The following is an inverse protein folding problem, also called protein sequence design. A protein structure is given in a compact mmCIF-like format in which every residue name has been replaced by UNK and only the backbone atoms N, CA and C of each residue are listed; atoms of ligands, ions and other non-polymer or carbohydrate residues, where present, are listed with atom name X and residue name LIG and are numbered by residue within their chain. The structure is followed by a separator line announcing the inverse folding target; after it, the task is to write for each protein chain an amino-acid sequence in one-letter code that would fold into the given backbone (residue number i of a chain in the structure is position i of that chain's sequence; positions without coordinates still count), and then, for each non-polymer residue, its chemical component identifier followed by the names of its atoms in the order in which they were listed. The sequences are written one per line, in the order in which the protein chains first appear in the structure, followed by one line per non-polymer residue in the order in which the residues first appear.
data_IF_246421961213
#
_entry.id   IF_246421961213
#
_cell.length_a   1.000
_cell.length_b   1.000
_cell.length_c   1.000
_cell.angle_alpha   90.00
_cell.angle_beta   90.00
_cell.angle_gamma   90.00
#
_symmetry.space_group_name_H-M   'P 1'
#
loop_
_entity.id
_entity.type
_entity.pdbx_description
1 polymer ?
#
# COMPACT_ATOMS: atom_id res chain seq x y z
N UNK A 1 -10.79 30.06 4.64
CA UNK A 1 -11.93 29.61 3.75
C UNK A 1 -10.82 28.54 2.66
N UNK A 2 -10.56 26.79 2.85
CA UNK A 2 -9.62 26.48 1.75
C UNK A 2 -10.00 26.62 0.71
N UNK A 3 -8.76 26.80 -0.21
CA UNK A 3 -9.42 27.06 -1.71
C UNK A 3 -8.63 24.89 -1.63
N UNK A 4 -9.93 24.68 -2.27
CA UNK A 4 -10.47 23.18 -2.91
C UNK A 4 -8.96 23.13 -3.92
N UNK A 5 -9.01 23.82 -4.72
CA UNK A 5 -7.41 23.61 -5.55
C UNK A 5 -6.39 23.99 -5.04
N UNK A 6 -5.86 24.52 -3.87
CA UNK A 6 -4.94 24.48 -3.28
C UNK A 6 -4.25 23.55 -2.62
N UNK A 7 -5.25 22.37 -1.76
CA UNK A 7 -5.07 21.05 -1.32
C UNK A 7 -5.31 20.47 -1.95
N UNK A 8 -4.66 18.93 -2.40
CA UNK A 8 -5.01 17.45 -2.58
C UNK A 8 -5.75 17.20 -1.73
N UNK A 9 -6.87 16.63 -1.90
CA UNK A 9 -8.09 15.59 -0.97
C UNK A 9 -6.91 14.52 -0.76
N UNK A 10 -7.10 14.36 0.33
CA UNK A 10 -5.88 13.04 1.12
C UNK A 10 -6.60 11.76 0.43
N UNK A 11 -8.68 11.45 -0.07
CA UNK A 11 -8.67 10.91 -0.89
C UNK A 11 -10.01 11.09 -1.56
N UNK A 12 -9.88 10.39 -2.62
CA UNK A 12 -11.22 10.44 -3.88
C UNK A 12 -11.43 9.46 -3.87
N UNK A 13 -12.90 8.72 -3.44
CA UNK A 13 -13.02 8.25 -2.92
C UNK A 13 -12.79 6.61 -3.54
N UNK A 14 -11.67 5.95 -3.37
CA UNK A 14 -10.75 5.05 -3.54
C UNK A 14 -11.37 3.79 -3.53
N UNK A 15 -12.07 3.56 -3.04
CA UNK A 15 -13.28 2.36 -3.08
C UNK A 15 -14.04 2.16 -4.53
N UNK A 16 -14.26 3.17 -4.72
CA UNK A 16 -14.43 2.88 -6.53
C UNK A 16 -13.63 2.95 -7.47
N UNK A 17 -12.82 2.59 -7.22
CA UNK A 17 -11.42 2.17 -8.22
C UNK A 17 -11.32 1.35 -9.01
N UNK A 18 -11.28 1.16 -10.53
CA UNK A 18 -10.95 0.15 -11.16
C UNK A 18 -9.99 -0.03 -11.88
N UNK A 19 -8.79 1.20 -11.46
CA UNK A 19 -7.74 1.02 -12.03
C UNK A 19 -6.64 0.78 -10.99
N UNK A 20 -5.31 0.07 -10.79
CA UNK A 20 -4.39 0.47 -9.99
C UNK A 20 -3.72 1.82 -10.08
N UNK A 21 -3.72 2.19 -11.35
CA UNK A 21 -3.08 3.34 -11.57
C UNK A 21 -3.49 4.69 -10.83
N UNK A 22 -5.13 4.30 -11.22
CA UNK A 22 -5.84 5.36 -10.80
C UNK A 22 -5.87 5.69 -9.33
N UNK A 23 -6.07 4.27 -8.63
CA UNK A 23 -5.89 4.43 -7.13
C UNK A 23 -5.01 4.50 -6.62
N UNK A 24 -3.76 4.14 -6.54
CA UNK A 24 -2.65 5.15 -6.09
C UNK A 24 -2.08 6.53 -6.78
N UNK A 25 -2.23 6.68 -7.37
CA UNK A 25 -2.11 7.98 -8.46
C UNK A 25 -3.04 9.49 -7.91
N UNK A 26 -4.18 9.00 -7.76
CA UNK A 26 -5.30 9.82 -7.63
C UNK A 26 -6.40 9.48 -6.37
N UNK A 27 -6.79 8.11 -5.87
CA UNK A 27 -7.86 7.96 -5.32
C UNK A 27 -6.66 7.72 -3.84
N UNK A 28 -5.94 7.57 -3.36
CA UNK A 28 -5.35 7.16 -2.04
C UNK A 28 -4.58 7.77 -1.49
N UNK A 29 -4.06 8.46 -0.38
CA UNK A 29 -3.25 8.92 0.36
C UNK A 29 -2.40 10.13 -0.47
N UNK A 30 -3.33 11.14 -1.67
CA UNK A 30 -2.48 11.95 -1.97
C UNK A 30 -1.78 12.97 -1.62
N UNK A 31 -1.68 12.92 0.02
CA UNK A 31 -0.40 14.07 0.47
C UNK A 31 0.47 14.01 0.11
N UNK A 32 0.91 12.18 -0.03
CA UNK A 32 2.28 11.86 -0.32
C UNK A 32 2.94 11.81 -1.66
N UNK A 33 1.98 11.74 -2.82
CA UNK A 33 2.12 11.77 -4.05
C UNK A 33 3.69 12.59 -4.61
N UNK A 34 3.13 13.75 -4.47
CA UNK A 34 4.51 14.93 -4.60
C UNK A 34 5.83 14.32 -4.23
N UNK A 35 5.87 13.96 -2.46
CA UNK A 35 6.64 13.84 -2.33
C UNK A 35 7.44 12.09 -2.59
N UNK A 36 6.62 11.06 -3.00
CA UNK A 36 7.43 10.13 -3.71
C UNK A 36 7.43 10.28 -4.87
N UNK A 37 7.05 11.05 -5.74
CA UNK A 37 7.44 11.42 -7.21
C UNK A 37 8.73 12.42 -7.09
N UNK A 38 9.10 13.17 -6.41
CA UNK A 38 10.30 14.21 -6.11
C UNK A 38 11.32 13.33 -5.61
N UNK A 39 11.45 12.50 -4.35
CA UNK A 39 12.11 11.76 -3.72
C UNK A 39 12.76 10.26 -4.12
N UNK A 40 11.55 9.86 -4.69
CA UNK A 40 11.60 8.57 -5.84
C UNK A 40 11.34 8.37 -7.23
N UNK A 41 10.59 9.08 -7.99
CA UNK A 41 10.11 9.07 -9.09
C UNK A 41 10.95 9.70 -10.50
N UNK A 42 11.62 10.75 -9.97
CA UNK A 42 12.09 11.63 -10.79
C UNK A 42 13.70 10.92 -10.30
N UNK A 43 14.51 10.96 -9.54
CA UNK A 43 15.75 10.48 -9.57
C UNK A 43 15.64 8.97 -10.23
N UNK A 44 14.87 7.93 -9.94
CA UNK A 44 14.59 7.06 -10.52
C UNK A 44 14.56 7.16 -11.85
N UNK A 45 13.27 8.08 -12.69
CA UNK A 45 13.40 8.40 -14.28
C UNK A 45 15.05 8.62 -14.81
N UNK A 46 15.30 9.66 -13.94
CA UNK A 46 16.77 10.23 -14.16
C UNK A 46 17.77 9.33 -14.19
N UNK A 47 18.12 8.43 -13.36
CA UNK A 47 18.87 7.13 -13.32
C UNK A 47 18.61 6.69 -14.39
N UNK A 48 17.43 5.86 -15.17
CA UNK A 48 17.30 5.27 -15.94
C UNK A 48 17.92 5.66 -17.18
N UNK A 49 17.47 7.22 -17.54
CA UNK A 49 18.13 7.98 -18.90
C UNK A 49 19.26 8.15 -18.85
N UNK A 50 20.27 8.61 -17.96
CA UNK A 50 21.51 8.58 -17.57
C UNK A 50 22.27 6.97 -17.99
N UNK A 51 21.72 6.16 -17.57
CA UNK A 51 21.81 4.33 -18.40
C UNK A 51 21.48 4.15 -19.56
N UNK A 52 21.31 5.29 -20.59
CA UNK A 52 20.64 5.47 -22.03
C UNK A 52 19.35 4.68 -22.02
N UNK A 53 18.38 4.00 -20.96
CA UNK A 53 17.02 3.76 -20.87
C UNK A 53 16.09 4.81 -21.79
N UNK A 54 15.42 4.26 -22.88
CA UNK A 54 14.44 4.89 -23.56
C UNK A 54 13.02 5.38 -22.56
N UNK A 55 12.54 6.03 -23.24
CA UNK A 55 11.13 6.85 -22.32
C UNK A 55 10.40 5.26 -21.78
N UNK A 56 9.89 4.61 -22.14
CA UNK A 56 9.12 3.59 -21.55
C UNK A 56 10.44 2.90 -20.04
N UNK A 57 11.33 2.74 -20.12
CA UNK A 57 12.45 1.86 -19.02
C UNK A 57 12.49 3.17 -18.22
N UNK A 58 12.21 4.48 -18.63
CA UNK A 58 12.05 5.66 -17.12
C UNK A 58 11.17 5.58 -16.48
N UNK A 59 9.62 5.95 -17.91
CA UNK A 59 8.24 5.45 -16.45
C UNK A 59 8.20 4.46 -15.59
N UNK A 60 8.89 3.23 -15.96
CA UNK A 60 9.14 2.25 -15.41
C UNK A 60 9.72 2.46 -13.97
N UNK A 61 10.95 2.30 -13.84
CA UNK A 61 11.69 2.69 -13.26
C UNK A 61 10.87 3.93 -12.49
N UNK A 62 10.75 5.32 -12.92
CA UNK A 62 9.89 6.24 -11.93
C UNK A 62 9.12 5.80 -11.13
N UNK A 63 8.15 4.75 -11.60
CA UNK A 63 6.90 4.11 -10.88
C UNK A 63 7.40 3.30 -9.98
N UNK A 64 8.74 2.52 -10.55
CA UNK A 64 9.39 1.65 -9.37
C UNK A 64 9.48 2.75 -8.22
N UNK A 65 10.55 3.86 -8.02
CA UNK A 65 11.47 4.50 -7.67
C UNK A 65 10.09 5.29 -6.52
N UNK A 66 8.88 5.87 -6.81
CA UNK A 66 7.78 6.16 -6.26
C UNK A 66 7.79 4.97 -5.34
N UNK A 67 7.16 3.62 -5.37
CA UNK A 67 7.11 2.97 -4.38
C UNK A 67 7.79 2.46 -3.57
N UNK A 68 9.17 2.35 -4.20
CA UNK A 68 10.13 1.95 -3.33
C UNK A 68 10.28 3.03 -1.96
N UNK A 69 10.61 4.40 -2.33
CA UNK A 69 10.39 5.43 -1.15
C UNK A 69 9.05 5.30 -0.42
N UNK A 70 8.03 4.86 -0.70
CA UNK A 70 6.54 4.78 -0.41
C UNK A 70 7.26 3.33 0.69
N UNK A 71 7.50 2.32 0.60
CA UNK A 71 7.83 1.13 0.93
C UNK A 71 8.68 1.62 2.22
N UNK A 72 9.69 2.18 1.70
CA UNK A 72 10.45 2.46 2.88
C UNK A 72 10.14 2.94 3.87
N UNK A 73 9.13 4.23 3.52
CA UNK A 73 8.86 5.17 4.74
C UNK A 73 8.00 4.44 5.69
N UNK A 74 6.64 3.43 5.08
CA UNK A 74 5.95 2.80 5.41
C UNK A 74 6.34 1.37 6.09
N UNK A 75 7.63 1.05 6.28
CA UNK A 75 8.85 -0.10 6.58
C UNK A 75 8.90 0.99 8.11
N UNK A 76 9.62 1.74 7.36
CA UNK A 76 10.26 2.20 9.04
C UNK A 76 9.37 3.01 10.22
N UNK A 77 8.00 3.63 9.72
CA UNK A 77 7.16 3.86 10.49
C UNK A 77 6.25 2.37 10.85
N UNK A 78 6.31 1.45 10.67
CA UNK A 78 5.98 -0.27 11.03
C UNK A 78 7.14 -0.45 12.26
N UNK A 79 8.27 -0.24 11.97
CA UNK A 79 9.03 -0.78 12.80
C UNK A 79 9.42 0.47 13.98
N UNK A 80 9.18 1.45 13.78
CA UNK A 80 8.68 2.66 15.24
C UNK A 80 7.66 2.53 15.53
N UNK A 81 6.63 2.30 14.97
CA UNK A 81 5.06 2.03 15.98
C UNK A 81 4.74 0.92 15.88
N UNK A 82 4.79 -0.35 15.41
CA UNK A 82 4.56 -1.42 15.82
C UNK A 82 5.63 -2.63 15.88
N UNK A 83 6.38 -2.01 16.45
CA UNK A 83 7.80 -3.19 16.96
C UNK A 83 7.39 -4.35 17.62
N UNK A 84 7.52 -5.29 17.41
CA UNK A 84 7.29 -6.70 18.81
C UNK A 84 8.54 -5.63 19.97
N UNK A 85 8.11 -6.67 21.22
CA UNK A 85 9.17 -6.15 22.05
C UNK A 85 10.16 -6.97 22.20
N UNK A 86 11.27 -6.94 22.33
CA UNK A 86 12.97 -7.29 21.94
C UNK A 86 13.78 -6.92 23.18
N UNK A 87 14.60 -7.92 23.83
CA UNK A 87 15.28 -7.70 25.11
C UNK A 87 16.65 -6.84 24.20
N UNK A 88 16.44 -6.32 22.86
CA UNK A 88 17.44 -5.81 22.43
C UNK A 88 17.46 -4.66 21.47
N UNK A 89 17.11 -3.63 21.75
CA UNK A 89 16.69 -2.57 21.13
C UNK A 89 17.43 -2.24 19.75
N UNK A 90 18.37 -2.67 19.28
CA UNK A 90 18.76 -2.29 18.24
C UNK A 90 19.05 -3.78 17.32
N UNK A 91 18.31 -4.24 17.37
CA UNK A 91 17.98 -5.28 15.74
C UNK A 91 16.74 -5.02 15.15
N UNK A 92 17.11 -4.30 13.86
CA UNK A 92 16.15 -3.80 12.90
C UNK A 92 15.60 -4.45 11.76
N UNK A 93 16.23 -5.69 11.49
CA UNK A 93 15.81 -6.98 10.62
C UNK A 93 15.60 -8.07 10.38
N UNK A 94 14.91 -8.58 11.99
CA UNK A 94 14.76 -9.89 12.38
C UNK A 94 13.19 -10.56 11.41
N UNK A 95 12.59 -9.34 11.28
CA UNK A 95 10.99 -9.71 10.66
C UNK A 95 11.17 -9.41 8.92
N UNK A 96 10.35 -10.22 8.17
CA UNK A 96 10.26 -10.11 6.43
C UNK A 96 9.68 -8.48 6.81
N UNK A 97 10.54 -7.66 5.57
CA UNK A 97 9.86 -6.33 5.41
C UNK A 97 8.88 -6.09 4.97
N UNK A 98 7.66 -6.58 5.35
CA UNK A 98 6.16 -6.71 4.63
C UNK A 98 5.51 -5.81 4.38
N UNK A 99 5.70 -4.28 5.02
CA UNK A 99 5.52 -2.90 4.34
C UNK A 99 5.77 -2.57 3.62
N UNK A 100 7.59 -3.04 3.21
CA UNK A 100 8.11 -2.53 1.91
C UNK A 100 7.82 -3.64 0.78
N UNK A 101 7.60 -5.00 0.77
CA UNK A 101 7.37 -5.77 -0.20
C UNK A 101 5.74 -5.35 -0.19
N UNK A 102 4.96 -5.22 0.24
CA UNK A 102 3.27 -4.77 -0.30
C UNK A 102 3.69 -3.49 -1.12
N UNK A 103 4.12 -2.53 -0.68
CA UNK A 103 4.26 -1.58 -1.75
C UNK A 103 5.13 -1.58 -2.81
N UNK A 104 6.08 -2.49 -2.84
CA UNK A 104 7.30 -2.68 -4.06
C UNK A 104 6.40 -3.94 -4.98
N UNK A 105 5.61 -4.38 -4.79
CA UNK A 105 4.74 -5.06 -5.93
C UNK A 105 3.18 -4.63 -6.43
N UNK A 106 2.90 -3.40 -5.74
CA UNK A 106 1.53 -2.27 -6.25
C UNK A 106 2.47 -2.14 -7.69
N UNK A 107 3.75 -1.92 -8.58
CA UNK A 107 3.62 -1.14 -9.54
C UNK A 107 3.92 -2.41 -10.63
N UNK A 108 3.79 -3.68 -9.96
CA UNK A 108 4.04 -4.73 -10.64
C UNK A 108 2.21 -4.81 -11.32
N UNK A 109 0.81 -4.46 -10.52
CA UNK A 109 0.38 -5.18 -10.50
C UNK A 109 -0.77 -3.85 -11.30
N UNK A 110 0.23 -2.76 -11.69
CA UNK A 110 -0.61 -1.85 -12.80
C UNK A 110 0.40 -1.79 -13.98
N UNK A 111 1.42 -2.23 -14.01
CA UNK A 111 1.73 -3.03 -15.18
C UNK A 111 1.42 -3.97 -15.77
N UNK A 112 0.73 -4.76 -14.66
CA UNK A 112 -0.19 -6.03 -15.37
C UNK A 112 -1.47 -5.66 -16.03
N UNK A 113 -2.21 -4.61 -15.23
CA UNK A 113 -3.42 -4.39 -15.58
C UNK A 113 -4.24 -4.03 -17.02
N UNK A 114 -3.45 -3.69 -18.04
CA UNK A 114 -4.04 -4.04 -19.37
C UNK A 114 -4.55 -5.24 -19.72
N UNK A 115 -3.32 -6.51 -19.22
CA UNK A 115 -3.07 -7.45 -19.59
C UNK A 115 -4.47 -8.15 -19.32
N UNK A 116 -4.80 -7.78 -17.63
CA UNK A 116 -5.54 -8.67 -16.90
C UNK A 116 -6.82 -8.51 -17.26
N UNK A 117 -7.84 -6.60 -17.00
CA UNK A 117 -8.74 -6.31 -16.98
C UNK A 117 -9.40 -6.68 -18.07
N UNK A 118 -8.87 -6.57 -19.49
CA UNK A 118 -10.12 -7.08 -20.42
C UNK A 118 -10.58 -8.49 -20.06
N UNK A 119 -9.68 -9.52 -19.37
CA UNK A 119 -10.27 -10.40 -19.53
C UNK A 119 -11.30 -11.11 -17.92
N UNK A 120 -11.33 -9.69 -17.42
CA UNK A 120 -12.29 -9.97 -16.06
C UNK A 120 -13.68 -9.18 -16.81
N UNK A 121 -14.77 -10.25 -16.44
CA UNK A 121 -16.27 -9.77 -17.07
C UNK A 121 -16.57 -8.65 -16.74
N UNK A 122 -17.23 -7.92 -17.40
CA UNK A 122 -17.92 -6.46 -16.23
C UNK A 122 -19.03 -6.91 -15.27
N UNK A 123 -19.70 -7.86 -15.39
CA UNK A 123 -20.93 -8.69 -14.68
C UNK A 123 -20.13 -8.66 -13.12
N UNK A 124 -18.85 -9.13 -13.06
CA UNK A 124 -18.11 -9.26 -11.90
C UNK A 124 -17.75 -7.78 -11.08
N UNK A 125 -17.61 -7.05 -11.96
CA UNK A 125 -16.82 -5.57 -11.48
C UNK A 125 -15.46 -5.56 -12.26
N UNK A 126 -15.11 -6.28 -13.06
CA UNK A 126 -14.05 -5.55 -13.88
C UNK A 126 -12.89 -5.32 -13.27
N UNK A 127 -12.48 -4.36 -13.90
CA UNK A 127 -11.57 -3.53 -13.37
C UNK A 127 -11.59 -3.24 -11.51
N UNK A 128 -12.63 -2.81 -11.10
CA UNK A 128 -12.71 -2.73 -9.59
C UNK A 128 -12.36 -3.82 -8.92
N UNK A 129 -12.95 -5.05 -9.18
CA UNK A 129 -12.23 -6.53 -8.97
C UNK A 129 -11.17 -6.76 -8.38
N UNK A 130 -10.19 -6.85 -10.16
CA UNK A 130 -8.80 -5.98 -9.81
C UNK A 130 -8.28 -5.78 -9.32
N UNK A 131 -8.37 -4.79 -8.79
CA UNK A 131 -8.03 -3.72 -8.26
C UNK A 131 -8.42 -4.27 -6.37
N UNK A 132 -9.51 -4.70 -5.83
CA UNK A 132 -9.61 -4.82 -5.14
C UNK A 132 -9.34 -6.48 -4.52
N UNK A 133 -9.59 -7.27 -5.18
CA UNK A 133 -8.26 -8.33 -5.03
C UNK A 133 -7.11 -8.60 -4.94
N UNK A 134 -6.07 -8.07 -6.08
CA UNK A 134 -4.81 -7.50 -6.08
C UNK A 134 -4.45 -6.43 -4.83
N UNK A 135 -4.93 -5.84 -4.30
CA UNK A 135 -4.98 -4.69 -3.25
C UNK A 135 -5.04 -5.61 -1.44
N UNK A 136 -6.38 -6.26 -1.50
CA UNK A 136 -6.49 -7.14 -0.33
C UNK A 136 -5.35 -8.22 -0.18
N UNK A 137 -5.12 -9.50 -1.10
CA UNK A 137 -4.31 -10.42 -1.63
C UNK A 137 -2.70 -9.89 -0.82
N UNK A 138 -2.32 -8.76 -1.95
CA UNK A 138 -1.30 -8.31 -1.03
C UNK A 138 -0.84 -7.50 0.07
N UNK A 139 -1.38 -7.11 0.66
CA UNK A 139 -1.83 -6.46 2.13
C UNK A 139 -1.70 -7.14 3.25
N UNK A 140 -2.10 -8.98 2.90
CA UNK A 140 -1.96 -9.79 3.87
C UNK A 140 -0.63 -10.06 4.66
N UNK A 141 0.19 -9.43 4.07
CA UNK A 141 1.71 -9.93 4.73
C UNK A 141 1.89 -8.51 5.43
N UNK A 142 1.53 -7.77 5.18
CA UNK A 142 1.73 -6.09 5.48
C UNK A 142 0.74 -6.03 7.26
N UNK A 143 -0.71 -6.57 6.71
CA UNK A 143 -1.37 -6.03 8.01
C UNK A 143 -1.04 -7.11 8.73
N UNK A 144 -0.53 -8.44 8.64
CA UNK A 144 0.21 -9.24 9.39
C UNK A 144 1.20 -8.42 10.30
N UNK A 145 2.29 -7.65 9.65
CA UNK A 145 3.03 -7.46 10.27
C UNK A 145 2.83 -6.01 10.98
N UNK A 146 1.69 -5.70 10.62
CA UNK A 146 1.40 -4.45 11.32
C UNK A 146 0.03 -4.50 12.33
N UNK A 147 -0.71 -5.43 12.13
CA UNK A 147 -2.06 -5.20 13.32
C UNK A 147 -1.82 -6.74 14.47
N UNK A 148 -1.53 -7.45 14.54
CA UNK A 148 -1.66 -8.82 14.69
C UNK A 148 -0.02 -8.85 15.52
N UNK A 149 0.08 -10.05 16.37
CA UNK A 149 1.29 -10.57 17.07
C UNK A 149 1.94 -9.52 18.15
N UNK A 150 1.00 -8.24 19.35
CA UNK A 150 1.64 -7.51 20.23
C UNK A 150 2.08 -6.35 19.25
N UNK A 151 0.98 -5.64 18.40
CA UNK A 151 1.30 -4.64 17.90
C UNK A 151 0.14 -3.98 18.09
N UNK A 152 -0.29 -3.07 16.82
CA UNK A 152 -1.26 -2.32 16.89
C UNK A 152 -2.51 -2.43 17.68
N UNK A 153 -2.87 -3.29 16.85
CA UNK A 153 -4.68 -4.31 17.13
C UNK A 153 -4.48 -5.57 17.71
N UNK A 154 -3.75 -5.90 18.20
CA UNK A 154 -3.21 -7.17 18.97
C UNK A 154 -3.65 -7.42 20.39
N UNK A 155 -3.91 -6.25 21.36
CA UNK A 155 -5.46 -6.12 22.39
C UNK A 155 -6.22 -5.54 22.10
N UNK A 156 -7.32 -4.62 21.08
CA UNK A 156 -8.24 -4.41 20.32
C UNK A 156 -9.11 -5.30 20.07
N UNK A 157 -8.67 -6.60 19.41
CA UNK A 157 -9.67 -7.34 19.43
C UNK A 157 -8.99 -8.71 19.65
N UNK A 158 -10.00 -9.74 20.08
CA UNK A 158 -10.04 -11.17 20.02
C UNK A 158 -8.90 -12.20 18.75
N UNK A 159 -8.28 -12.51 18.99
CA UNK A 159 -8.19 -13.68 17.73
C UNK A 159 -8.87 -13.98 16.71
N UNK A 160 -8.51 -14.35 15.51
CA UNK A 160 -9.34 -14.37 14.58
C UNK A 160 -10.01 -15.93 14.74
N UNK A 161 -9.35 -16.70 15.28
CA UNK A 161 -10.04 -18.27 15.61
C UNK A 161 -10.88 -18.35 16.86
N UNK A 162 -11.10 -17.04 17.74
CA UNK A 162 -12.06 -16.96 18.18
C UNK A 162 -13.37 -16.11 18.28
N UNK A 163 -13.08 -15.38 16.82
CA UNK A 163 -14.63 -14.73 15.96
C UNK A 163 -15.16 -15.93 16.03
N UNK A 164 -17.04 -15.06 16.40
CA UNK A 164 -18.24 -15.61 15.79
C UNK A 164 -18.70 -14.70 15.00
N UNK A 165 -20.10 -14.68 14.97
CA UNK A 165 -21.11 -13.49 13.68
C UNK A 165 -21.65 -12.99 14.54
N UNK A 166 -21.17 -12.50 15.99
CA UNK A 166 -21.70 -11.57 16.94
C UNK A 166 -20.62 -10.53 17.24
N UNK A 167 -19.47 -11.23 16.80
CA UNK A 167 -18.34 -10.34 16.82
C UNK A 167 -17.98 -9.60 15.53
N UNK A 168 -18.61 -10.02 14.51
CA UNK A 168 -18.69 -9.29 13.47
C UNK A 168 -19.95 -8.12 13.08
N UNK A 169 -21.00 -8.79 13.56
CA UNK A 169 -22.03 -7.91 13.82
C UNK A 169 -22.02 -6.71 14.51
N UNK A 170 -21.56 -6.89 16.06
CA UNK A 170 -21.65 -5.91 16.99
C UNK A 170 -20.67 -5.17 17.31
N UNK A 171 -19.34 -5.79 16.79
CA UNK A 171 -17.22 -5.23 17.11
C UNK A 171 -17.20 -5.94 18.80
N UNK A 172 -16.96 -6.84 18.90
CA UNK A 172 -17.30 -7.18 20.33
C UNK A 172 -15.43 -6.43 20.45
N UNK A 173 -15.75 -5.71 21.26
CA UNK A 173 -13.83 -4.85 21.72
C UNK A 173 -13.89 -5.70 22.89
N UNK A 174 -12.33 -6.00 22.99
CA UNK A 174 -11.58 -6.34 24.49
C UNK A 174 -12.32 -5.05 25.25
N UNK A 175 -13.17 -5.00 26.45
CA UNK A 175 -13.32 -4.19 27.74
C UNK A 175 -11.89 -3.75 27.57
N UNK A 176 -11.16 -2.72 27.63
CA UNK A 176 -10.19 -2.08 28.50
C UNK A 176 -10.18 -2.67 30.08
#
# INVERSE_FOLDING_TARGET
MCDLNRFQHAYNSPHTATSLSWFWGKGWHQLFRRNFLMCGGLPASAMAKKLGGGSKIQRICGLFGCFFVSGLLHEFIAHIMARKPHPFTHVYFKEFPAAFAYFLVQPIGILLEPYIIPHIPGKVGGGWLWVLVFTLLTATPFSKQYAYNFRFVDHGYKPVNEWNVWTVLLGDFLKR
#
